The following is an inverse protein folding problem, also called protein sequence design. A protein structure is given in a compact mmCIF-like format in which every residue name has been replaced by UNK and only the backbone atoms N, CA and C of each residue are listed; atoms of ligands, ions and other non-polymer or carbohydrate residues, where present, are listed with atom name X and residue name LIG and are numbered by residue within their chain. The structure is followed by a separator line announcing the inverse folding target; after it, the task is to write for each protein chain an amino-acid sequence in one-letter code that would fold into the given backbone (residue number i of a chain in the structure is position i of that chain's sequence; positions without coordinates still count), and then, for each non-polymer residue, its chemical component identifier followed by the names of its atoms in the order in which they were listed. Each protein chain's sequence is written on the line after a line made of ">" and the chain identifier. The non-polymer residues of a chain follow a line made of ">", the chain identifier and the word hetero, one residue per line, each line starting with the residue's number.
data_IF_168752488141
#
_entry.id   IF_168752488141
#
_cell.length_a   1.000
_cell.length_b   1.000
_cell.length_c   1.000
_cell.angle_alpha   90.00
_cell.angle_beta   90.00
_cell.angle_gamma   90.00
#
_symmetry.space_group_name_H-M   'P 1'
#
loop_
_entity.id
_entity.type
_entity.pdbx_description
1 polymer ?
#
# COMPACT_ATOMS: atom_id res chain seq x y z
N UNK A 1 -6.28 1.42 3.37
CA UNK A 1 -7.03 1.47 1.99
C UNK A 1 -7.31 0.00 1.58
N UNK A 2 -5.95 -0.39 1.05
CA UNK A 2 -6.24 -2.10 0.61
C UNK A 2 -7.09 -2.83 1.53
N UNK A 3 -6.56 -3.08 2.88
CA UNK A 3 -6.72 -4.06 3.44
C UNK A 3 -7.60 -3.43 4.34
N UNK A 4 -8.28 -2.48 4.08
CA UNK A 4 -9.94 -2.03 4.90
C UNK A 4 -9.82 -1.44 6.54
N UNK A 5 -8.61 -2.05 6.99
CA UNK A 5 -8.08 -1.19 8.27
C UNK A 5 -8.40 -0.13 8.33
N UNK A 6 -8.81 0.56 10.04
CA UNK A 6 -9.22 1.94 10.07
C UNK A 6 -10.30 2.54 9.55
N UNK A 7 -11.16 1.92 8.00
CA UNK A 7 -11.85 2.58 7.68
C UNK A 7 -13.46 2.77 8.23
N UNK A 8 -13.64 1.87 9.07
CA UNK A 8 -15.36 2.08 9.96
C UNK A 8 -14.79 2.60 10.80
N UNK A 9 -13.75 3.05 11.77
CA UNK A 9 -13.61 4.09 12.52
C UNK A 9 -13.34 5.37 11.51
N UNK A 10 -12.63 5.80 10.25
CA UNK A 10 -12.91 6.72 9.43
C UNK A 10 -14.45 7.08 9.58
N UNK A 11 -15.14 5.71 8.58
CA UNK A 11 -16.13 6.50 8.29
C UNK A 11 -17.19 6.98 9.81
N UNK A 12 -17.00 6.00 10.81
CA UNK A 12 -17.52 6.94 12.00
C UNK A 12 -17.58 9.00 12.25
N UNK A 13 -15.73 8.90 12.34
CA UNK A 13 -15.32 9.98 11.95
C UNK A 13 -16.24 10.79 11.33
N UNK A 14 -16.20 10.48 9.78
CA UNK A 14 -16.61 11.62 8.71
C UNK A 14 -17.84 11.46 9.07
N UNK A 15 -19.07 10.88 9.55
CA UNK A 15 -20.12 11.01 9.75
C UNK A 15 -20.49 11.96 10.82
N UNK A 16 -19.38 11.77 11.94
CA UNK A 16 -19.80 12.77 13.12
C UNK A 16 -19.77 14.17 12.65
N UNK A 17 -18.16 14.32 11.97
CA UNK A 17 -17.74 15.72 11.76
C UNK A 17 -18.03 16.36 10.94
N UNK A 18 -19.04 15.85 9.39
CA UNK A 18 -19.23 16.61 8.35
C UNK A 18 -20.58 17.18 8.93
N UNK A 19 -21.08 16.65 9.65
CA UNK A 19 -22.71 17.10 10.20
C UNK A 19 -23.47 17.54 9.03
N UNK A 20 -22.91 16.92 8.14
CA UNK A 20 -23.71 16.73 6.56
C UNK A 20 -23.93 18.36 6.28
N UNK A 21 -23.06 19.20 6.49
CA UNK A 21 -22.69 20.79 5.43
C UNK A 21 -21.66 19.47 4.68
N UNK A 22 -21.90 20.32 2.89
CA UNK A 22 -21.83 20.20 1.99
C UNK A 22 -21.44 18.84 1.48
N UNK A 23 -21.04 18.96 0.48
CA UNK A 23 -19.68 18.15 -0.52
C UNK A 23 -18.51 17.90 0.06
N UNK A 24 -18.43 16.93 -0.05
CA UNK A 24 -16.42 16.31 0.53
C UNK A 24 -15.72 15.97 -0.91
N UNK A 25 -14.50 16.22 -0.54
CA UNK A 25 -13.82 16.24 -1.93
C UNK A 25 -12.15 15.64 -0.86
N UNK A 26 -12.10 14.48 -1.86
CA UNK A 26 -10.52 13.84 -1.73
C UNK A 26 -9.72 14.37 -2.20
N UNK A 27 -8.71 14.97 -1.66
CA UNK A 27 -7.56 15.97 -1.70
C UNK A 27 -6.05 14.98 -1.77
N UNK A 28 -5.13 15.22 -2.23
CA UNK A 28 -4.03 14.68 -1.97
C UNK A 28 -3.06 13.73 -3.15
N UNK A 29 -1.97 13.68 -2.88
CA UNK A 29 -0.39 13.29 -3.73
C UNK A 29 -1.03 12.27 -4.72
N UNK A 30 -0.43 12.17 -5.72
CA UNK A 30 -0.37 11.25 -6.87
C UNK A 30 0.11 9.76 -5.93
N UNK A 31 -0.33 8.42 -6.25
CA UNK A 31 0.23 7.27 -5.30
C UNK A 31 0.08 7.56 -4.04
N UNK A 32 -1.02 8.73 -3.62
CA UNK A 32 -1.42 8.41 -1.73
C UNK A 32 -1.87 6.99 -1.59
N UNK A 33 -2.98 6.68 -2.89
CA UNK A 33 -3.94 5.77 -2.66
C UNK A 33 -5.33 6.27 -2.15
N UNK A 34 -5.61 7.82 -2.76
CA UNK A 34 -6.78 8.11 -3.20
C UNK A 34 -7.90 7.52 -3.61
N UNK A 35 -8.00 6.93 -4.95
CA UNK A 35 -8.52 5.96 -5.39
C UNK A 35 -8.61 4.70 -5.25
N UNK A 36 -8.03 4.30 -4.66
CA UNK A 36 -8.17 3.06 -3.81
C UNK A 36 -9.08 3.36 -2.45
N UNK A 37 -8.76 4.35 -1.64
CA UNK A 37 -9.70 4.56 -0.76
C UNK A 37 -11.39 5.20 -1.21
N UNK A 38 -11.31 6.01 -2.26
CA UNK A 38 -12.64 6.18 -2.77
C UNK A 38 -13.30 4.78 -3.26
N UNK A 39 -12.61 3.78 -4.18
CA UNK A 39 -13.02 2.69 -3.94
C UNK A 39 -13.74 1.34 -2.91
N UNK A 40 -13.01 2.15 -1.62
CA UNK A 40 -13.52 1.28 -0.37
C UNK A 40 -14.66 2.01 0.29
N UNK A 41 -14.51 3.17 -0.12
CA UNK A 41 -15.41 3.89 0.74
C UNK A 41 -16.72 4.01 -0.36
N UNK A 42 -16.98 3.93 -1.86
CA UNK A 42 -18.06 3.31 -2.16
C UNK A 42 -18.26 2.07 -1.53
N UNK A 43 -17.65 0.77 -1.29
CA UNK A 43 -18.27 -0.30 -0.92
C UNK A 43 -18.44 -0.56 0.61
N UNK A 44 -18.46 1.02 1.38
CA UNK A 44 -18.92 0.93 2.95
C UNK A 44 -19.93 1.52 2.84
N UNK A 45 -20.76 1.37 4.45
CA UNK A 45 -21.93 2.53 4.47
C UNK A 45 -21.94 3.81 4.59
N UNK A 46 -20.40 4.67 4.30
CA UNK A 46 -20.54 6.34 3.70
C UNK A 46 -21.20 6.22 2.77
N UNK A 47 -21.40 5.20 1.78
CA UNK A 47 -22.34 5.25 0.19
C UNK A 47 -23.52 4.92 0.24
N UNK A 48 -24.60 5.81 -0.69
CA UNK A 48 -25.65 5.16 -0.98
C UNK A 48 -26.01 3.55 -1.31
N UNK A 49 -26.90 2.60 -0.94
CA UNK A 49 -26.93 1.13 -1.07
C UNK A 49 -26.86 0.78 -2.64
N UNK A 50 -27.25 2.01 -3.59
CA UNK A 50 -27.43 1.04 -4.95
C UNK A 50 -26.11 1.87 -5.26
N UNK A 51 -25.36 3.18 -5.18
CA UNK A 51 -24.43 3.54 -6.02
C UNK A 51 -22.82 2.51 -6.53
N UNK A 52 -23.06 1.45 -5.64
CA UNK A 52 -21.88 0.46 -6.01
C UNK A 52 -21.97 -0.28 -7.48
N UNK A 53 -23.13 -0.30 -7.93
CA UNK A 53 -24.24 -0.64 -8.90
C UNK A 53 -24.09 0.23 -10.37
N UNK A 54 -24.25 1.80 -9.71
CA UNK A 54 -24.58 2.51 -10.65
C UNK A 54 -23.35 3.74 -10.98
N UNK A 55 -22.15 3.66 -9.46
CA UNK A 55 -21.39 4.64 -10.10
C UNK A 55 -20.39 3.33 -10.60
N UNK A 56 -19.24 4.10 -11.21
CA UNK A 56 -18.26 3.47 -11.91
C UNK A 56 -17.09 3.51 -10.96
N UNK A 57 -16.01 2.13 -10.44
CA UNK A 57 -14.73 2.02 -9.78
C UNK A 57 -13.84 2.99 -10.55
N UNK A 58 -13.13 4.20 -9.73
CA UNK A 58 -11.93 4.39 -9.76
C UNK A 58 -10.96 4.03 -9.92
N UNK A 59 -10.29 4.26 -11.23
CA UNK A 59 -9.56 3.48 -11.73
C UNK A 59 -8.08 2.97 -11.10
N UNK A 60 -7.42 2.36 -10.25
CA UNK A 60 -6.69 2.01 -9.70
C UNK A 60 -5.13 1.65 -10.28
N UNK A 61 -4.29 2.70 -10.47
CA UNK A 61 -2.30 2.21 -10.97
C UNK A 61 -1.82 2.74 -10.50
N UNK A 62 -0.64 2.55 -9.96
CA UNK A 62 0.25 2.63 -9.60
C UNK A 62 0.79 3.50 -10.13
N UNK A 63 1.35 3.90 -11.58
CA UNK A 63 1.55 5.13 -12.50
C UNK A 63 0.56 6.47 -11.96
N UNK A 64 1.48 7.41 -11.54
CA UNK A 64 1.06 8.60 -11.38
C UNK A 64 0.12 9.51 -12.55
N UNK A 65 -1.04 9.85 -12.16
CA UNK A 65 -1.69 10.33 -13.48
C UNK A 65 -3.12 9.32 -13.84
N UNK A 66 -3.56 8.98 -12.71
CA UNK A 66 -5.05 7.95 -12.93
C UNK A 66 -5.88 8.51 -13.04
N UNK A 67 -6.71 9.41 -12.33
CA UNK A 67 -7.68 10.53 -12.23
C UNK A 67 -7.65 11.50 -13.04
N UNK A 68 -7.90 10.77 -14.29
CA UNK A 68 -8.36 11.86 -15.88
C UNK A 68 -9.73 12.90 -16.08
N UNK A 69 -10.69 12.28 -14.99
CA UNK A 69 -12.17 12.83 -14.94
C UNK A 69 -12.65 12.44 -13.09
N UNK A 70 -13.27 13.68 -13.04
CA UNK A 70 -13.92 13.64 -11.40
C UNK A 70 -14.90 12.25 -11.36
N UNK A 71 -14.56 11.45 -10.52
CA UNK A 71 -15.43 10.56 -10.29
C UNK A 71 -15.66 11.51 -9.02
N UNK A 72 -17.50 10.73 -8.90
CA UNK A 72 -18.61 10.98 -7.80
C UNK A 72 -19.09 10.08 -7.23
N UNK A 73 -19.78 10.16 -5.86
CA UNK A 73 -21.12 8.99 -5.50
C UNK A 73 -21.71 9.70 -4.36
N UNK A 74 -22.66 9.63 -4.21
CA UNK A 74 -23.68 10.07 -3.23
C UNK A 74 -23.50 9.49 -1.69
N UNK A 75 -23.40 10.53 -1.14
CA UNK A 75 -22.95 10.17 0.10
C UNK A 75 -24.55 9.62 1.10
N UNK A 76 -24.51 8.38 1.93
CA UNK A 76 -25.84 8.51 2.68
C UNK A 76 -25.78 9.61 3.83
N UNK A 77 -26.82 10.08 3.88
CA UNK A 77 -27.20 10.66 5.00
C UNK A 77 -27.25 10.11 6.42
N UNK A 78 -26.35 10.47 7.05
CA UNK A 78 -26.38 10.10 8.82
C UNK A 78 -27.39 10.21 9.63
N UNK A 79 -28.71 9.30 9.58
CA UNK A 79 -29.95 9.43 10.84
C UNK A 79 -29.09 8.58 11.72
N UNK A 80 -30.13 9.42 13.32
CA UNK A 80 -29.54 8.52 14.17
C UNK A 80 -29.95 6.95 14.51
N UNK A 81 -30.74 6.61 13.90
CA UNK A 81 -31.55 5.02 13.33
C UNK A 81 -30.46 4.45 12.74
N UNK A 82 -29.77 5.38 11.49
CA UNK A 82 -28.41 4.54 10.85
C UNK A 82 -27.48 4.35 11.48
N UNK A 83 -26.84 5.65 12.29
CA UNK A 83 -25.71 5.36 13.49
C UNK A 83 -25.38 4.38 13.90
N UNK A 84 -26.93 4.03 14.73
CA UNK A 84 -27.00 2.95 15.81
C UNK A 84 -27.00 1.96 15.30
N UNK A 85 -28.00 1.47 14.13
CA UNK A 85 -27.78 0.00 13.48
C UNK A 85 -26.17 -0.12 12.93
N UNK A 86 -25.51 0.55 12.55
CA UNK A 86 -24.01 0.75 12.29
C UNK A 86 -23.14 -0.25 13.31
N UNK A 87 -23.44 0.94 14.29
CA UNK A 87 -22.89 0.71 15.87
C UNK A 87 -23.29 -0.27 16.44
N UNK A 88 -24.29 -1.36 16.24
CA UNK A 88 -24.77 -2.63 16.37
C UNK A 88 -23.96 -3.41 15.70
N UNK A 89 -23.84 -3.41 14.64
CA UNK A 89 -23.04 -4.15 13.90
C UNK A 89 -21.50 -4.56 14.28
N UNK A 90 -21.22 -3.11 14.29
CA UNK A 90 -19.30 -3.54 14.37
C UNK A 90 -19.21 -4.01 15.54
N UNK A 91 -20.19 -3.73 16.53
CA UNK A 91 -20.46 -4.86 17.77
C UNK A 91 -20.11 -5.90 18.27
N UNK A 92 -21.17 -6.24 17.13
CA UNK A 92 -21.36 -7.69 17.19
C UNK A 92 -20.36 -8.67 16.19
N UNK A 93 -19.87 -7.62 15.05
CA UNK A 93 -17.89 -8.15 14.37
C UNK A 93 -17.23 -8.18 15.40
N UNK A 94 -17.13 -7.07 16.48
CA UNK A 94 -16.04 -7.36 17.15
C UNK A 94 -15.67 -8.48 18.35
N UNK A 95 -17.30 -8.57 18.71
CA UNK A 95 -17.34 -9.94 19.37
C UNK A 95 -16.90 -11.25 18.63
N UNK A 96 -17.21 -11.68 17.48
CA UNK A 96 -16.46 -12.61 16.09
C UNK A 96 -15.47 -13.01 16.64
N UNK A 97 -14.79 -14.29 16.56
CA UNK A 97 -14.03 -14.80 16.62
C UNK A 97 -13.60 -15.24 14.88
N UNK A 98 -12.24 -15.43 14.49
CA UNK A 98 -11.99 -16.04 12.96
C UNK A 98 -12.47 -17.07 13.24
N UNK A 99 -12.42 -17.81 13.67
CA UNK A 99 -13.05 -19.45 13.33
C UNK A 99 -14.47 -19.60 13.09
N UNK A 100 -14.87 -18.55 13.39
CA UNK A 100 -16.78 -18.17 13.26
C UNK A 100 -16.94 -17.83 11.78
N UNK A 101 -16.10 -16.82 10.80
CA UNK A 101 -16.32 -16.93 9.66
C UNK A 101 -16.61 -17.79 8.73
N UNK A 102 -17.11 -17.37 7.59
CA UNK A 102 -17.11 -18.17 6.47
C UNK A 102 -15.87 -18.44 5.84
N UNK A 103 -15.76 -19.33 5.10
CA UNK A 103 -14.60 -19.87 4.38
C UNK A 103 -14.14 -18.85 3.11
N UNK A 104 -15.41 -17.97 2.27
CA UNK A 104 -15.13 -17.30 1.15
C UNK A 104 -14.53 -16.11 2.00
N UNK A 105 -14.91 -15.40 3.56
CA UNK A 105 -14.30 -14.68 4.41
C UNK A 105 -12.76 -14.62 4.76
N UNK A 106 -13.03 -16.04 5.25
CA UNK A 106 -11.55 -16.56 5.65
C UNK A 106 -10.08 -16.95 4.27
N UNK A 107 -10.84 -16.90 2.91
CA UNK A 107 -9.89 -16.29 1.92
C UNK A 107 -9.82 -15.24 1.56
N UNK A 108 -10.74 -14.53 1.70
CA UNK A 108 -10.51 -13.25 1.65
C UNK A 108 -9.33 -12.07 3.03
N UNK A 109 -9.41 -12.83 3.78
CA UNK A 109 -9.24 -12.42 5.20
C UNK A 109 -7.41 -12.66 4.80
N UNK A 110 -7.47 -14.04 4.47
CA UNK A 110 -5.61 -14.82 4.39
C UNK A 110 -5.14 -14.03 3.24
N UNK A 111 -5.59 -13.60 1.91
CA UNK A 111 -5.28 -12.67 1.07
C UNK A 111 -5.17 -11.06 1.58
N UNK A 112 -5.89 -10.86 2.77
CA UNK A 112 -5.81 -9.18 2.88
C UNK A 112 -4.57 -9.52 4.49
N UNK A 113 -4.07 -10.59 4.53
CA UNK A 113 -3.24 -10.91 5.35
C UNK A 113 -1.69 -11.12 4.76
N UNK A 114 -1.55 -11.92 3.91
CA UNK A 114 -0.35 -11.22 2.85
C UNK A 114 -0.39 -10.15 2.83
N UNK A 115 -1.11 -9.21 1.82
CA UNK A 115 -1.31 -8.20 1.36
C UNK A 115 -0.57 -6.82 2.77
N UNK A 116 -0.65 -7.13 3.44
CA UNK A 116 -0.60 -6.22 4.86
C UNK A 116 -0.62 -7.01 6.39
N UNK A 117 0.01 -5.89 7.13
CA UNK A 117 0.04 -6.12 8.38
C UNK A 117 -1.39 -6.22 9.63
N UNK A 118 -1.72 -4.64 8.88
CA UNK A 118 -3.26 -4.00 9.73
C UNK A 118 -4.10 -4.06 8.48
N UNK A 119 -5.00 -5.19 8.99
CA UNK A 119 -6.57 -5.93 8.34
C UNK A 119 -7.69 -5.67 9.28
N UNK A 120 -8.49 -5.20 8.20
CA UNK A 120 -10.05 -4.46 8.61
C UNK A 120 -11.06 -5.30 7.98
N UNK A 121 -11.93 -5.84 8.12
CA UNK A 121 -13.14 -5.70 7.30
C UNK A 121 -14.15 -4.70 7.41
N UNK A 122 -14.27 -4.79 5.80
CA UNK A 122 -15.48 -3.55 5.77
C UNK A 122 -16.55 -3.99 5.27
N UNK A 123 -17.79 -3.79 6.52
CA UNK A 123 -18.98 -4.46 5.87
C UNK A 123 -20.14 -3.10 5.66
N UNK A 124 -21.39 -3.62 5.66
CA UNK A 124 -22.79 -3.15 5.00
C UNK A 124 -23.45 -3.17 6.02
N UNK A 125 -24.10 -2.71 6.52
CA UNK A 125 -25.68 -2.40 6.94
C UNK A 125 -26.64 -2.24 6.05
N UNK A 126 -26.80 -1.50 5.47
CA UNK A 126 -27.62 -1.12 4.74
C UNK A 126 -27.61 -1.84 3.25
N UNK A 127 -27.91 -3.11 3.37
CA UNK A 127 -27.89 -4.18 1.86
C UNK A 127 -29.14 -4.49 1.60
N UNK A 128 -29.93 -4.11 0.35
CA UNK A 128 -31.32 -4.69 0.15
C UNK A 128 -30.88 -6.35 -0.18
N UNK A 129 -31.29 -7.10 0.55
CA UNK A 129 -31.94 -8.47 0.09
C UNK A 129 -31.47 -8.33 -0.99
N UNK A 130 -31.65 -8.99 -2.12
CA UNK A 130 -31.79 -9.74 -3.23
C UNK A 130 -33.06 -10.51 -3.24
N UNK A 131 -34.25 -9.47 -3.88
CA UNK A 131 -34.94 -10.46 -3.83
C UNK A 131 -34.65 -11.94 -4.79
N UNK A 132 -34.75 -12.98 -4.12
CA UNK A 132 -34.97 -14.21 -4.59
C UNK A 132 -35.89 -14.22 -6.01
N UNK A 133 -34.97 -14.00 -7.17
CA UNK A 133 -35.82 -13.90 -8.42
C UNK A 133 -36.96 -15.61 -8.52
N UNK A 134 -37.70 -14.82 -8.48
CA UNK A 134 -39.28 -16.18 -8.44
C UNK A 134 -38.97 -16.24 -9.87
N UNK A 135 -38.57 -17.09 -10.04
CA UNK A 135 -38.27 -18.21 -11.74
C UNK A 135 -39.80 -17.64 -11.88
N UNK A 136 -40.19 -16.92 -12.54
CA UNK A 136 -41.39 -17.18 -13.06
C UNK A 136 -41.14 -18.22 -14.47
N UNK A 137 -41.95 -19.40 -14.38
CA UNK A 137 -41.49 -20.44 -15.78
C UNK A 137 -42.36 -20.27 -16.41
N UNK A 138 -42.22 -19.93 -17.34
CA UNK A 138 -42.77 -19.50 -18.49
C UNK A 138 -42.59 -20.73 -19.64
N UNK A 139 -44.05 -21.35 -19.96
CA UNK A 139 -43.88 -22.82 -20.83
C UNK A 139 -43.38 -22.29 -22.28
N UNK A 140 -43.20 -20.91 -23.03
CA UNK A 140 -43.03 -20.90 -23.80
C UNK A 140 -41.35 -21.12 -24.40
N UNK A 141 -40.41 -20.72 -23.32
CA UNK A 141 -38.98 -20.54 -23.66
C UNK A 141 -38.66 -22.15 -23.75
N UNK A 142 -39.25 -23.08 -23.54
CA UNK A 142 -39.12 -24.76 -23.90
C UNK A 142 -39.32 -25.41 -24.90
N UNK A 143 -40.33 -24.39 -26.36
CA UNK A 143 -40.82 -25.07 -27.07
C UNK A 143 -39.58 -24.89 -27.96
N UNK A 144 -38.97 -25.99 -28.67
CA UNK A 144 -37.98 -26.47 -29.19
C UNK A 144 -38.81 -26.53 -30.90
N UNK A 145 -38.36 -25.61 -31.51
CA UNK A 145 -38.78 -25.75 -33.03
C UNK A 145 -37.65 -26.36 -34.17
N UNK A 146 -37.82 -27.42 -34.72
CA UNK A 146 -36.89 -28.13 -35.59
C UNK A 146 -36.44 -27.39 -36.73
N UNK A 147 -35.95 -26.03 -36.63
CA UNK A 147 -35.86 -25.75 -38.00
C UNK A 147 -36.02 -24.55 -38.15
N UNK A 148 -34.79 -23.80 -36.95
CA UNK A 148 -33.76 -22.80 -37.19
C UNK A 148 -32.47 -23.08 -37.02
N UNK A 149 -31.48 -22.52 -37.01
CA UNK A 149 -30.03 -22.80 -37.26
C UNK A 149 -29.78 -21.14 -35.31
N UNK A 150 -28.62 -21.87 -34.76
CA UNK A 150 -28.35 -21.57 -34.04
C UNK A 150 -28.24 -19.76 -33.75
N UNK A 151 -28.96 -19.36 -34.03
CA UNK A 151 -28.54 -17.60 -33.80
C UNK A 151 -28.23 -17.49 -32.40
N UNK A 152 -27.12 -17.14 -31.75
CA UNK A 152 -26.39 -16.34 -30.55
C UNK A 152 -27.91 -16.20 -30.17
N UNK A 153 -27.98 -16.64 -28.81
CA UNK A 153 -28.81 -16.13 -27.47
C UNK A 153 -28.34 -14.56 -27.47
N UNK A 154 -29.22 -13.71 -27.04
CA UNK A 154 -29.10 -12.01 -26.74
C UNK A 154 -28.63 -12.31 -25.18
N UNK A 155 -27.27 -11.76 -25.28
CA UNK A 155 -26.76 -11.59 -24.04
C UNK A 155 -27.20 -10.62 -23.39
N UNK A 156 -27.90 -10.62 -22.42
CA UNK A 156 -28.82 -9.91 -21.64
C UNK A 156 -28.19 -8.52 -21.18
N UNK A 157 -28.38 -7.39 -21.73
CA UNK A 157 -27.25 -6.53 -21.61
C UNK A 157 -27.82 -5.88 -20.52
N UNK A 158 -26.70 -6.04 -19.65
CA UNK A 158 -27.24 -5.65 -18.19
C UNK A 158 -27.43 -4.10 -18.16
N UNK A 159 -28.72 -4.18 -17.89
CA UNK A 159 -29.58 -2.32 -18.24
C UNK A 159 -28.67 -1.81 -16.65
N UNK A 160 -27.67 -0.80 -17.12
CA UNK A 160 -26.71 0.01 -16.24
C UNK A 160 -27.89 0.84 -15.59
N UNK A 161 -28.55 0.30 -14.06
CA UNK A 161 -29.43 0.94 -12.83
C UNK A 161 -28.75 2.46 -12.99
N UNK A 162 -29.62 3.10 -13.06
CA UNK A 162 -29.43 4.59 -13.04
C UNK A 162 -30.26 4.94 -11.36
N UNK A 163 -29.58 6.10 -11.15
CA UNK A 163 -30.04 6.80 -10.17
C UNK A 163 -31.40 7.59 -10.00
N UNK A 164 -32.36 7.65 -9.20
CA UNK A 164 -33.66 8.45 -9.60
C UNK A 164 -33.53 9.48 -9.09
N UNK A 165 -33.79 10.63 -9.70
CA UNK A 165 -34.09 11.77 -9.60
C UNK A 165 -34.38 12.19 -7.93
N UNK A 166 -35.03 11.75 -7.51
CA UNK A 166 -35.72 11.68 -6.05
C UNK A 166 -34.01 11.74 -5.04
N UNK A 167 -33.47 10.41 -5.75
CA UNK A 167 -32.32 10.19 -4.39
C UNK A 167 -31.25 11.00 -4.89
N UNK A 168 -31.53 11.79 -5.87
CA UNK A 168 -30.00 12.48 -6.13
C UNK A 168 -30.22 14.15 -5.98
N UNK A 169 -31.80 14.55 -5.69
CA UNK A 169 -31.95 16.30 -5.35
C UNK A 169 -31.16 16.60 -4.45
N UNK A 170 -31.35 16.14 -3.52
CA UNK A 170 -31.08 16.60 -1.85
C UNK A 170 -29.26 15.56 -1.85
N UNK A 171 -28.95 14.88 -2.46
CA UNK A 171 -27.83 14.11 -2.28
C UNK A 171 -26.82 14.90 -1.92
N UNK A 172 -25.80 14.65 -1.07
CA UNK A 172 -24.32 15.49 -1.00
C UNK A 172 -23.19 14.65 -1.37
N UNK A 173 -22.19 15.14 -2.67
CA UNK A 173 -21.46 14.28 -3.01
C UNK A 173 -19.94 13.92 -2.13
N UNK A 174 -19.44 12.61 -2.22
CA UNK A 174 -18.01 12.43 -2.64
C UNK A 174 -17.75 12.36 -3.46
N UNK A 175 -16.17 13.30 -4.10
CA UNK A 175 -15.45 13.83 -5.08
C UNK A 175 -14.16 13.03 -4.90
N UNK A 176 -13.28 12.06 -5.84
CA UNK A 176 -12.05 11.71 -6.27
C UNK A 176 -11.27 12.93 -7.13
N UNK A 177 -10.33 13.73 -6.65
CA UNK A 177 -9.89 14.86 -7.07
C UNK A 177 -8.50 13.79 -7.47
N UNK A 178 -8.47 14.46 -8.94
CA UNK A 178 -7.01 14.37 -9.56
C UNK A 178 -5.69 14.64 -8.37
N UNK A 179 -4.67 13.56 -8.73
CA UNK A 179 -3.48 13.54 -7.51
C UNK A 179 -2.74 14.62 -7.64
N UNK A 180 -2.22 15.50 -6.92
CA UNK A 180 -1.04 15.89 -6.74
C UNK A 180 0.33 15.72 -7.18
N UNK A 181 0.83 15.79 -8.18
CA UNK A 181 1.96 15.35 -8.49
C UNK A 181 2.89 15.82 -7.76
N UNK A 182 3.85 15.18 -7.05
CA UNK A 182 5.55 15.52 -6.34
C UNK A 182 6.59 15.86 -7.16
N UNK A 183 7.14 16.99 -7.32
CA UNK A 183 8.22 17.43 -8.10
C UNK A 183 9.25 16.32 -7.79
N UNK A 184 9.97 16.70 -6.64
CA UNK A 184 11.02 15.22 -6.04
C UNK A 184 10.63 13.96 -5.84
N UNK A 185 9.96 13.56 -6.96
CA UNK A 185 9.59 11.88 -6.57
C UNK A 185 10.44 11.22 -7.28
N UNK A 186 11.03 10.21 -7.11
CA UNK A 186 11.96 9.20 -7.74
C UNK A 186 10.73 8.41 -8.57
N UNK A 187 9.73 8.15 -8.21
CA UNK A 187 8.28 7.49 -9.02
C UNK A 187 8.03 8.28 -10.34
N UNK A 188 8.51 9.70 -10.57
CA UNK A 188 8.14 10.19 -12.11
C UNK A 188 9.76 9.63 -12.76
N UNK A 189 10.57 9.25 -12.32
CA UNK A 189 11.98 9.20 -13.18
C UNK A 189 11.80 7.67 -13.25
N UNK A 190 11.01 6.78 -13.31
CA UNK A 190 10.93 5.69 -13.60
C UNK A 190 10.04 5.00 -14.66
N UNK A 191 10.38 3.50 -14.82
CA UNK A 191 8.85 3.41 -16.45
C UNK A 191 7.52 2.57 -15.35
N UNK A 192 6.74 2.67 -15.99
CA UNK A 192 5.51 1.76 -15.08
C UNK A 192 5.98 0.42 -15.22
N UNK A 193 7.04 -0.25 -15.40
CA UNK A 193 7.14 -1.67 -15.02
C UNK A 193 8.08 -1.54 -13.60
N UNK A 194 9.03 -0.58 -13.88
CA UNK A 194 10.03 -0.25 -12.55
C UNK A 194 9.01 0.01 -11.34
N UNK A 195 7.97 1.13 -11.57
CA UNK A 195 7.57 1.86 -10.42
C UNK A 195 6.49 0.63 -10.08
N UNK A 196 5.66 -0.74 -10.70
CA UNK A 196 4.99 -1.89 -10.00
C UNK A 196 6.54 -2.85 -9.21
N UNK A 197 7.91 -2.49 -9.37
CA UNK A 197 8.88 -3.76 -8.66
C UNK A 197 9.03 -2.24 -7.45
N UNK A 198 9.58 -1.28 -7.08
CA UNK A 198 9.46 -0.02 -6.41
C UNK A 198 8.56 -0.43 -5.26
N UNK A 199 7.08 -0.46 -5.92
CA UNK A 199 5.85 -0.01 -4.61
C UNK A 199 5.53 -1.23 -4.50
N UNK A 200 5.22 -1.39 -3.17
CA UNK A 200 5.22 -2.58 -2.36
C UNK A 200 3.52 -3.06 -2.49
N UNK A 201 3.86 -4.02 -2.95
CA UNK A 201 2.11 -5.21 -3.47
C UNK A 201 1.40 -5.89 -1.85
N UNK A 202 3.17 -6.40 -1.47
CA UNK A 202 2.81 -7.01 -0.28
C UNK A 202 3.36 -6.44 1.31
N UNK A 203 3.06 -7.15 2.15
CA UNK A 203 3.37 -6.35 3.31
C UNK A 203 4.91 -6.60 3.48
N UNK A 204 5.58 -5.32 4.04
CA UNK A 204 7.29 -5.45 3.76
C UNK A 204 8.05 -5.83 4.97
N UNK A 205 8.85 -7.06 4.48
CA UNK A 205 9.24 -7.32 5.34
C UNK A 205 10.59 -6.71 5.63
N UNK A 206 11.03 -6.48 6.86
CA UNK A 206 12.61 -5.56 6.98
C UNK A 206 13.78 -6.66 7.03
N UNK A 207 14.61 -6.27 5.66
CA UNK A 207 15.99 -7.14 5.58
C UNK A 207 16.88 -6.08 6.35
N UNK A 208 17.91 -6.81 7.79
CA UNK A 208 18.54 -6.37 7.98
C UNK A 208 19.95 -7.08 7.69
N UNK A 209 20.93 -6.26 8.10
CA UNK A 209 22.11 -6.60 7.49
C UNK A 209 23.06 -5.80 8.22
N UNK A 210 24.41 -6.95 8.52
CA UNK A 210 25.45 -6.19 9.38
C UNK A 210 26.48 -5.42 8.34
N UNK A 211 26.75 -4.54 8.40
CA UNK A 211 27.88 -3.44 7.99
C UNK A 211 29.11 -2.77 8.99
N UNK A 212 30.41 -2.98 8.11
CA UNK A 212 31.80 -2.75 8.84
C UNK A 212 31.96 -1.40 7.91
N UNK A 213 32.42 -0.59 8.96
CA UNK A 213 33.47 0.22 8.20
C UNK A 213 34.17 -0.05 6.76
N UNK A 214 34.09 1.15 5.90
CA UNK A 214 34.49 0.51 4.65
C UNK A 214 33.44 -0.52 3.53
N UNK A 215 32.13 -0.79 3.99
CA UNK A 215 31.26 -1.39 3.21
C UNK A 215 29.98 -0.64 3.05
N UNK A 216 29.76 -1.00 1.77
CA UNK A 216 28.64 -0.32 1.01
C UNK A 216 26.64 -1.26 1.10
N UNK A 217 26.42 -0.74 1.08
CA UNK A 217 24.87 -1.30 0.84
C UNK A 217 24.27 -0.60 -0.60
N UNK A 218 23.95 -1.29 -1.38
CA UNK A 218 22.99 -0.49 -3.14
C UNK A 218 21.75 -1.37 -2.20
N UNK A 219 20.55 -0.32 -2.63
CA UNK A 219 19.26 -0.67 -3.03
C UNK A 219 18.75 -0.61 -3.95
N UNK A 220 19.05 -1.36 -5.12
CA UNK A 220 19.17 -1.60 -6.71
C UNK A 220 19.90 -0.19 -7.25
N UNK A 221 19.83 -0.06 -8.20
CA UNK A 221 20.54 1.04 -8.58
C UNK A 221 19.89 2.39 -8.05
N UNK A 222 19.09 2.58 -7.47
CA UNK A 222 18.05 3.61 -6.94
C UNK A 222 19.29 4.99 -6.06
N UNK A 223 19.38 3.76 -4.84
CA UNK A 223 20.55 4.17 -3.74
C UNK A 223 21.22 2.87 -3.29
N UNK A 224 22.14 4.21 -2.90
CA UNK A 224 23.65 3.72 -2.09
C UNK A 224 23.68 4.39 -0.63
N UNK A 225 24.40 3.59 0.19
CA UNK A 225 24.37 3.99 1.35
C UNK A 225 25.95 3.21 2.10
N UNK A 226 26.87 4.36 2.13
CA UNK A 226 28.51 3.96 2.30
C UNK A 226 28.30 4.19 4.14
N UNK A 227 29.21 3.19 4.58
CA UNK A 227 29.49 3.09 5.71
C UNK A 227 31.17 3.45 6.07
N UNK A 228 31.07 4.87 6.04
CA UNK A 228 32.72 5.60 6.22
C UNK A 228 33.62 5.09 7.22
N UNK A 229 33.32 6.02 8.24
CA UNK A 229 33.45 5.52 9.56
C UNK A 229 33.13 5.47 10.72
N UNK A 230 33.18 4.74 11.34
CA UNK A 230 33.01 4.05 12.93
C UNK A 230 33.54 3.14 13.15
N UNK A 231 33.46 2.60 14.66
CA UNK A 231 34.50 2.14 15.71
C UNK A 231 33.94 0.77 15.70
N UNK A 232 32.38 0.59 15.78
CA UNK A 232 31.87 -0.88 15.63
C UNK A 232 31.19 -1.38 14.32
N UNK A 233 30.65 -2.58 14.20
CA UNK A 233 29.88 -2.83 13.22
C UNK A 233 28.40 -2.40 13.33
N UNK A 234 28.11 -1.71 12.33
CA UNK A 234 26.00 -1.59 12.70
C UNK A 234 25.22 -2.24 11.73
N UNK A 235 24.14 -1.57 12.41
CA UNK A 235 23.11 -2.52 11.54
C UNK A 235 21.98 -1.59 11.02
N UNK A 236 21.82 -2.24 9.61
CA UNK A 236 21.38 -1.46 8.70
C UNK A 236 19.89 -2.38 7.81
N UNK A 237 18.63 -1.98 8.59
CA UNK A 237 17.31 -2.89 8.64
C UNK A 237 17.09 -2.24 7.01
N UNK A 238 16.95 -2.58 5.82
CA UNK A 238 16.05 -2.24 4.74
C UNK A 238 14.56 -2.10 4.83
N UNK A 239 14.32 -1.08 4.72
CA UNK A 239 12.43 -1.05 4.16
C UNK A 239 12.20 -0.55 3.22
N UNK A 240 12.30 -1.80 2.36
CA UNK A 240 11.90 -1.39 0.75
C UNK A 240 10.98 -2.80 0.34
N UNK A 241 10.14 -2.55 -0.62
CA UNK A 241 9.57 -3.61 -1.89
C UNK A 241 10.65 -4.72 -1.63
N UNK A 242 10.23 -6.33 -1.74
CA UNK A 242 10.65 -7.46 -1.28
C UNK A 242 11.49 -7.82 -2.86
N UNK A 243 10.61 -7.24 -4.14
CA UNK A 243 11.19 -8.05 -5.47
C UNK A 243 12.85 -6.42 -5.80
N UNK A 244 12.88 -5.97 -4.84
CA UNK A 244 13.75 -4.79 -5.01
C UNK A 244 15.15 -5.59 -4.72
N UNK A 245 16.10 -5.83 -4.95
CA UNK A 245 17.78 -6.31 -4.60
C UNK A 245 18.56 -5.29 -3.99
N UNK A 246 18.98 -6.20 -2.96
CA UNK A 246 20.03 -5.24 -1.88
C UNK A 246 20.88 -6.29 -2.64
N UNK A 247 22.18 -5.32 -2.36
CA UNK A 247 23.30 -5.83 -2.63
C UNK A 247 24.48 -5.43 -1.60
N UNK A 248 25.97 -5.90 -1.27
CA UNK A 248 26.75 -5.67 -0.24
C UNK A 248 27.86 -5.56 -0.63
N UNK A 249 28.68 -4.87 -0.78
CA UNK A 249 30.36 -4.55 -1.41
C UNK A 249 31.33 -3.79 -0.54
N UNK A 250 32.00 -3.59 -0.97
CA UNK A 250 33.72 -2.47 -0.18
C UNK A 250 33.75 -1.62 -0.86
N UNK A 251 33.76 -0.63 0.04
CA UNK A 251 33.60 0.78 -0.26
C UNK A 251 34.38 1.30 -1.84
N UNK A 252 35.73 0.20 -2.17
CA UNK A 252 37.13 0.66 -2.82
C UNK A 252 35.93 -0.28 -4.54
N UNK A 253 35.07 -1.24 -4.46
CA UNK A 253 34.32 -1.95 -5.35
C UNK A 253 33.50 -1.05 -5.85
N UNK A 254 32.76 0.16 -5.20
CA UNK A 254 31.49 -0.24 -5.13
C UNK A 254 31.00 0.90 -6.62
N UNK A 255 32.07 2.04 -6.95
CA UNK A 255 31.53 2.89 -8.12
C UNK A 255 32.01 1.50 -9.13
N UNK A 256 33.51 0.84 -9.26
CA UNK A 256 33.12 -0.20 -10.45
C UNK A 256 31.73 -1.00 -10.94
N UNK A 257 31.05 -1.40 -9.41
CA UNK A 257 29.93 -2.40 -9.32
C UNK A 257 29.34 -1.38 -10.21
N UNK A 258 28.61 -0.06 -9.43
CA UNK A 258 27.62 0.60 -10.04
C UNK A 258 27.48 0.47 -11.67
N UNK A 259 29.25 0.86 -12.42
CA UNK A 259 29.21 1.18 -13.69
C UNK A 259 28.90 -0.29 -14.58
N UNK A 260 29.27 -1.10 -13.79
CA UNK A 260 29.45 -2.29 -14.85
C UNK A 260 27.81 -3.15 -14.44
N UNK A 261 27.11 -2.70 -13.42
CA UNK A 261 26.30 -3.92 -13.11
C UNK A 261 24.27 -2.65 -12.91
N UNK A 262 24.64 -1.63 -13.11
CA UNK A 262 23.23 -0.94 -13.25
C UNK A 262 22.57 -1.21 -14.13
N UNK A 263 21.27 -1.41 -14.08
CA UNK A 263 20.51 -1.68 -14.66
C UNK A 263 20.93 -3.35 -15.58
N UNK A 264 20.96 -4.14 -14.81
CA UNK A 264 21.26 -5.70 -14.97
C UNK A 264 21.03 -6.42 -13.59
N UNK A 265 20.68 -7.65 -14.06
CA UNK A 265 19.68 -8.49 -12.72
C UNK A 265 20.74 -8.01 -11.43
N UNK A 266 22.00 -7.49 -10.79
CA UNK A 266 22.34 -7.15 -10.06
C UNK A 266 21.53 -5.88 -9.09
N UNK A 267 21.95 -5.17 -10.00
CA UNK A 267 21.20 -3.54 -9.56
C UNK A 267 19.97 -3.34 -10.06
N UNK A 268 18.83 -4.08 -10.34
CA UNK A 268 18.10 -4.10 -11.40
C UNK A 268 17.14 -3.11 -10.49
N UNK A 269 16.35 -2.09 -11.55
CA UNK A 269 15.58 -0.93 -11.44
C UNK A 269 16.69 0.00 -11.23
N UNK A 270 16.85 1.08 -12.49
CA UNK A 270 16.19 1.43 -13.22
C UNK A 270 15.89 -0.76 -14.14
N UNK A 271 15.46 -0.41 -14.75
CA UNK A 271 15.73 -2.02 -16.35
C UNK A 271 15.63 -1.30 -17.21
N UNK A 272 16.67 -1.46 -18.34
CA UNK A 272 17.09 -0.62 -19.81
C UNK A 272 18.69 -0.91 -19.90
N UNK A 273 18.83 -1.84 -19.26
CA UNK A 273 20.54 -1.71 -19.89
C UNK A 273 21.35 -0.42 -19.35
N UNK A 274 22.39 -0.13 -20.51
CA UNK A 274 23.41 0.78 -20.43
C UNK A 274 22.60 2.39 -20.82
N UNK A 275 21.83 1.91 -21.92
CA UNK A 275 21.27 3.11 -22.51
C UNK A 275 20.49 4.08 -21.96
N UNK A 276 19.60 3.36 -20.65
CA UNK A 276 18.74 4.16 -19.64
C UNK A 276 19.79 4.31 -18.51
N UNK A 277 20.63 4.18 -18.56
CA UNK A 277 21.31 4.35 -17.53
C UNK A 277 22.00 6.04 -17.99
N UNK A 278 21.88 6.42 -18.63
CA UNK A 278 22.33 7.41 -19.56
C UNK A 278 21.52 8.71 -19.58
N UNK A 279 20.04 8.33 -19.46
CA UNK A 279 19.43 8.77 -18.89
C UNK A 279 18.97 9.04 -17.65
N UNK A 280 19.10 8.41 -16.94
CA UNK A 280 18.55 7.98 -15.85
C UNK A 280 20.25 9.30 -14.83
N UNK A 281 19.16 10.46 -13.53
CA UNK A 281 20.29 10.89 -13.54
C UNK A 281 20.96 10.74 -12.45
N UNK A 282 22.74 10.69 -12.74
CA UNK A 282 23.53 10.57 -11.78
C UNK A 282 23.44 10.61 -10.25
N UNK A 283 23.48 9.63 -9.49
CA UNK A 283 23.73 9.69 -7.44
C UNK A 283 24.43 10.63 -7.40
N UNK A 284 23.31 11.08 -6.37
CA UNK A 284 24.16 12.39 -5.63
C UNK A 284 24.25 12.34 -4.21
N UNK A 285 25.83 12.07 -3.98
CA UNK A 285 25.93 11.70 -2.60
C UNK A 285 25.77 13.05 -1.67
N UNK A 286 25.07 12.62 -0.39
CA UNK A 286 25.29 13.50 0.92
C UNK A 286 25.67 12.81 2.14
N UNK A 287 26.83 13.64 2.75
CA UNK A 287 27.03 13.25 3.99
C UNK A 287 26.04 13.21 5.23
N UNK A 288 26.36 12.30 6.43
CA UNK A 288 25.12 11.92 7.30
C UNK A 288 25.91 11.31 8.93
N UNK A 289 25.86 12.34 9.46
CA UNK A 289 26.66 12.17 10.95
C UNK A 289 25.52 11.74 11.72
N UNK A 290 25.69 10.57 12.77
CA UNK A 290 24.62 9.82 13.27
C UNK A 290 25.29 9.70 14.48
N UNK A 291 24.83 9.37 16.25
CA UNK A 291 25.37 8.92 17.03
C UNK A 291 24.60 7.58 17.40
N UNK A 292 24.98 7.06 18.39
CA UNK A 292 24.74 5.62 18.00
C UNK A 292 23.71 5.39 19.84
N UNK A 293 22.70 4.52 20.00
CA UNK A 293 22.08 5.14 21.09
C UNK A 293 22.22 3.48 21.69
N UNK A 294 22.34 2.22 20.83
CA UNK A 294 22.14 0.85 21.46
C UNK A 294 22.20 -0.06 20.34
N UNK A 295 22.00 -1.02 20.51
CA UNK A 295 22.13 -2.33 20.04
C UNK A 295 20.58 -2.68 19.10
N UNK A 296 19.99 -2.35 20.28
CA UNK A 296 17.94 -2.52 20.04
C UNK A 296 17.50 -1.79 19.41
N UNK A 297 17.98 -0.65 19.81
CA UNK A 297 17.24 0.99 18.78
C UNK A 297 17.58 1.48 17.72
N UNK A 298 17.04 1.91 16.79
CA UNK A 298 17.35 2.24 15.83
C UNK A 298 17.41 3.83 15.63
N UNK A 299 19.26 4.85 15.38
CA UNK A 299 19.00 5.91 15.75
C UNK A 299 18.75 6.94 14.68
N UNK A 300 18.13 6.77 13.45
CA UNK A 300 17.74 7.33 12.51
C UNK A 300 17.39 6.44 11.41
N UNK A 301 15.98 6.64 10.38
CA UNK A 301 16.02 6.50 9.25
C UNK A 301 16.47 7.00 7.71
N UNK A 302 17.04 6.85 7.28
CA UNK A 302 17.88 7.34 5.90
C UNK A 302 16.77 7.10 4.79
N UNK A 303 15.89 8.16 4.49
CA UNK A 303 14.88 7.99 3.45
C UNK A 303 16.10 8.36 1.69
N UNK A 304 15.91 7.11 1.24
CA UNK A 304 16.45 6.69 0.12
C UNK A 304 15.80 7.50 -1.21
N UNK A 305 14.56 7.10 -1.03
CA UNK A 305 13.72 7.54 -2.26
C UNK A 305 12.42 8.04 -1.74
N UNK A 306 11.47 8.82 -1.99
CA UNK A 306 10.02 9.09 -2.63
C UNK A 306 9.02 7.70 -2.21
N UNK A 307 9.59 7.03 -3.01
CA UNK A 307 8.83 5.63 -2.91
C UNK A 307 8.35 4.62 -1.74
N UNK A 308 8.53 5.46 -0.66
CA UNK A 308 8.63 4.91 0.59
C UNK A 308 9.50 3.78 0.83
N UNK A 309 10.57 3.38 0.80
CA UNK A 309 11.92 2.96 1.14
C UNK A 309 12.75 3.71 2.08
N UNK A 310 13.32 3.40 3.20
CA UNK A 310 14.06 3.83 3.96
C UNK A 310 15.00 2.75 4.56
N UNK A 311 16.17 3.08 5.02
CA UNK A 311 17.28 2.17 5.47
C UNK A 311 16.96 2.55 7.18
N UNK A 312 16.87 2.01 8.02
CA UNK A 312 16.63 2.42 9.54
C UNK A 312 18.34 2.26 9.89
N UNK A 313 19.00 2.50 10.60
CA UNK A 313 20.57 2.37 10.99
C UNK A 313 20.50 2.77 12.24
N UNK A 314 21.11 1.15 12.84
CA UNK A 314 21.57 1.01 14.65
C UNK A 314 22.57 0.70 14.61
N UNK A 315 23.50 1.57 15.94
CA UNK A 315 24.72 1.55 16.28
C UNK A 315 24.51 1.42 17.25
N UNK A 316 25.75 0.95 18.24
CA UNK A 316 26.16 1.00 19.75
C UNK A 316 26.21 2.00 20.36
N UNK A 317 26.14 2.26 21.61
CA UNK A 317 25.58 3.47 22.38
C UNK A 317 27.24 4.20 22.34
N UNK A 318 27.21 5.50 22.30
CA UNK A 318 28.01 6.95 22.01
C UNK A 318 28.75 6.93 21.25
N UNK A 319 28.77 5.45 20.10
CA UNK A 319 29.90 5.77 19.00
C UNK A 319 28.94 6.88 17.55
N UNK A 320 30.15 7.66 17.07
CA UNK A 320 29.62 7.74 15.47
C UNK A 320 29.86 7.42 14.86
N UNK A 321 28.75 7.62 13.89
CA UNK A 321 29.02 7.02 12.51
C UNK A 321 29.01 8.21 11.44
N UNK A 322 29.90 7.92 10.49
CA UNK A 322 29.78 8.66 9.17
C UNK A 322 29.18 8.06 8.13
N UNK A 323 28.52 8.47 7.57
CA UNK A 323 27.46 7.60 6.43
C UNK A 323 27.12 8.57 5.09
N UNK A 324 27.82 7.85 3.93
CA UNK A 324 27.40 8.53 2.75
C UNK A 324 26.18 7.94 2.00
N UNK A 325 25.31 8.55 1.79
CA UNK A 325 24.16 8.36 0.74
C UNK A 325 23.57 9.01 -0.35
N UNK A 326 23.19 8.09 -1.34
CA UNK A 326 23.69 8.97 -2.72
C UNK A 326 21.88 8.55 -3.26
N UNK A 327 21.81 9.19 -3.40
CA UNK A 327 20.66 9.21 -4.21
C UNK A 327 20.18 10.25 -6.23
N UNK A 328 19.16 9.56 -6.40
CA UNK A 328 19.12 10.28 -7.84
C UNK A 328 18.89 11.79 -8.19
N UNK A 329 19.64 12.79 -8.46
CA UNK A 329 19.37 14.24 -9.26
C UNK A 329 18.15 14.35 -9.11
N UNK A 330 18.10 15.49 -8.37
CA UNK A 330 16.36 15.40 -8.00
C UNK A 330 15.45 15.53 -6.89
N UNK A 331 15.73 14.20 -6.54
CA UNK A 331 15.31 13.79 -5.10
C UNK A 331 15.70 14.19 -3.97
N UNK A 332 15.01 14.25 -2.73
CA UNK A 332 15.29 14.45 -1.74
C UNK A 332 15.71 13.51 -0.65
N UNK A 333 17.33 13.46 -0.21
CA UNK A 333 17.39 12.50 0.85
C UNK A 333 16.95 12.70 2.25
N UNK A 334 16.51 12.34 3.09
CA UNK A 334 15.72 13.00 4.16
C UNK A 334 16.44 11.73 5.33
N UNK A 335 16.98 12.52 5.93
CA UNK A 335 17.30 11.72 7.41
C UNK A 335 15.93 11.72 8.48
N UNK A 336 15.34 10.83 9.16
CA UNK A 336 14.50 10.76 10.17
C UNK A 336 15.21 10.37 11.22
N UNK A 337 15.31 11.50 12.28
CA UNK A 337 15.66 11.20 14.23
C UNK A 337 14.48 11.74 14.81
N UNK A 338 13.61 11.43 15.31
CA UNK A 338 13.42 9.89 15.88
C UNK A 338 13.26 8.75 14.61
N UNK A 339 13.49 7.93 14.22
CA UNK A 339 12.95 6.82 13.80
C UNK A 339 11.45 5.98 13.66
N UNK A 340 10.88 5.89 12.64
CA UNK A 340 9.71 5.48 13.09
C UNK A 340 9.60 4.25 13.41
N UNK A 341 10.41 3.18 13.48
CA UNK A 341 10.20 2.04 13.67
C UNK A 341 11.52 1.67 14.74
N UNK A 342 11.54 2.24 15.65
CA UNK A 342 13.05 2.22 17.10
C UNK A 342 13.64 0.38 16.96
N UNK A 343 12.51 -0.17 17.48
CA UNK A 343 12.98 -1.46 17.41
C UNK A 343 13.07 -2.51 16.28
N UNK A 344 13.57 -1.38 15.19
CA UNK A 344 13.01 -3.09 13.67
C UNK A 344 14.30 -3.80 13.94
N UNK A 345 15.31 -3.38 13.98
CA UNK A 345 16.76 -4.38 14.67
C UNK A 345 16.28 -5.58 15.25
N UNK A 346 15.20 -5.55 15.86
CA UNK A 346 15.12 -7.01 16.54
C UNK A 346 14.04 -7.41 15.66
N UNK A 347 13.25 -6.85 14.78
CA UNK A 347 12.53 -8.23 13.67
C UNK A 347 13.28 -8.74 12.70
N UNK A 348 14.24 -9.24 13.07
CA UNK A 348 15.64 -10.45 12.52
C UNK A 348 15.53 -11.58 13.26
N UNK A 349 15.83 -12.74 11.94
CA UNK A 349 16.10 -14.05 12.37
C UNK A 349 17.51 -14.41 12.24
N UNK A 350 17.83 -15.64 12.83
CA UNK A 350 19.30 -15.71 12.97
C UNK A 350 20.41 -15.46 11.41
N UNK A 351 21.40 -14.95 11.98
CA UNK A 351 22.25 -14.75 10.84
C UNK A 351 22.88 -15.82 9.98
N UNK A 352 23.12 -15.46 8.59
CA UNK A 352 23.08 -16.08 7.57
C UNK A 352 24.54 -16.40 7.72
N UNK A 353 24.88 -17.40 8.29
CA UNK A 353 26.90 -18.11 8.13
C UNK A 353 27.41 -17.71 7.27
N UNK A 354 28.50 -17.36 6.73
CA UNK A 354 29.03 -16.44 5.56
C UNK A 354 28.55 -15.20 5.25
N UNK A 355 27.55 -14.65 5.41
CA UNK A 355 27.24 -13.10 5.04
C UNK A 355 26.70 -12.17 6.31
N UNK A 356 26.50 -11.41 5.41
CA UNK A 356 26.28 -10.00 6.36
C UNK A 356 24.89 -9.83 6.42
N UNK A 357 24.53 -10.86 6.01
CA UNK A 357 22.75 -10.93 5.79
C UNK A 357 22.00 -11.40 6.99
N UNK A 358 21.18 -11.19 7.72
CA UNK A 358 19.70 -11.88 8.58
C UNK A 358 18.66 -12.51 7.84
N UNK A 359 18.76 -13.73 7.77
CA UNK A 359 17.27 -14.25 8.12
C UNK A 359 15.62 -13.54 8.36
N UNK A 360 14.64 -12.94 7.54
CA UNK A 360 13.71 -12.07 6.97
C UNK A 360 12.72 -13.04 8.55
N UNK A 361 12.03 -11.85 9.29
CA UNK A 361 11.22 -12.63 10.02
C UNK A 361 9.86 -11.77 9.61
N UNK A 362 8.77 -11.70 9.52
CA UNK A 362 7.54 -11.64 8.61
C UNK A 362 6.87 -11.24 10.01
N UNK A 363 6.15 -10.36 10.90
CA UNK A 363 5.73 -10.07 11.79
C UNK A 363 4.22 -10.51 11.84
N UNK A 364 3.51 -10.64 12.62
CA UNK A 364 2.06 -11.17 12.42
C UNK A 364 1.05 -10.29 12.30
N UNK A 365 0.07 -10.29 11.43
CA UNK A 365 -0.78 -9.86 11.06
C UNK A 365 -1.71 -9.53 11.93
N UNK A 366 -2.00 -8.32 12.07
CA UNK A 366 -3.39 -7.84 13.27
C UNK A 366 -4.56 -7.52 12.46
N UNK A 367 -5.48 -8.28 13.44
CA UNK A 367 -7.19 -7.98 12.52
C UNK A 367 -7.59 -7.28 13.57
N UNK A 368 -8.39 -5.93 13.17
CA UNK A 368 -9.01 -5.09 13.69
C UNK A 368 -10.44 -5.23 14.24
N UNK A 369 -11.14 -6.47 13.73
CA UNK A 369 -12.60 -6.52 14.24
C UNK A 369 -13.14 -7.79 14.47
N UNK A 370 -11.80 -8.60 15.41
CA UNK A 370 -12.07 -10.01 15.37
C UNK A 370 -11.39 -9.98 16.86
N UNK A 371 -11.75 -10.66 17.88
CA UNK A 371 -11.33 -11.29 18.73
C UNK A 371 -10.17 -11.85 18.48
N UNK A 372 -8.54 -11.46 19.24
CA UNK A 372 -7.52 -12.68 18.93
C UNK A 372 -7.98 -13.75 19.38
N UNK A 373 -7.64 -14.89 18.47
CA UNK A 373 -7.55 -16.39 19.31
C UNK A 373 -6.85 -16.40 20.34
N UNK A 374 -6.93 -16.55 21.79
CA UNK A 374 -6.03 -16.43 22.26
C UNK A 374 -5.23 -17.80 22.56
N UNK A 375 -3.29 -16.99 22.20
CA UNK A 375 -2.57 -17.59 22.85
C UNK A 375 -1.64 -16.19 22.94
N UNK A 376 -1.44 -15.94 24.11
CA UNK A 376 0.16 -15.65 24.32
C UNK A 376 1.17 -15.97 24.13
#
# INVERSE_FOLDING_TARGET
>A
ARTGFGLEALVSRLQRAWSCAGDVFLLGATNAGKSTLFNLLLRSDYCKSRAPHVVDRATVSPWPGTTLNLLKFPIINPTCDRIFRRQERLKEEATKTEDQLSDEEKKHLNRLKKEGYLVGEVGRTFQRQKSVPVVDFDPDMLSYSMDEDPTHSPRTREEREEFTYNEVKDARWCFDTPGIVKENCVLNLLTEKEVKLVLPTQAIVPRTFILKPGMVLFLAALGRVDYLQGESPAWFSVVASNQLPVHISTLNNADAIYEKHAGQELLKVPMGGEERMKEFPSLVPQDITLKGIGPTEAVADIKLSSAGSWVAVTAQAEEELQLRAYTPKGTALVVRAPPLLPYISTVRGPRIKGTAAYRTKKPPSLVENLKPTGRR
#
